data_IF_960680762838
#
_entry.id   IF_960680762838
#
_cell.length_a   1.000
_cell.length_b   1.000
_cell.length_c   1.000
_cell.angle_alpha   90.00
_cell.angle_beta   90.00
_cell.angle_gamma   90.00
#
_symmetry.space_group_name_H-M   'P 1'
#
loop_
_entity.id
_entity.type
_entity.pdbx_description
1 polymer ?
#
# COMPACT_ATOMS: atom_id res chain seq x y z
N UNK A 1 1.85 16.44 -13.72
CA UNK A 1 1.16 16.19 -12.31
C UNK A 1 0.34 14.97 -12.68
N UNK A 2 0.13 13.97 -11.63
CA UNK A 2 -0.45 12.48 -11.47
C UNK A 2 -0.40 11.92 -10.49
N UNK A 3 -1.83 11.59 -9.77
CA UNK A 3 -1.58 10.58 -9.36
C UNK A 3 -1.33 8.83 -9.67
N UNK A 4 -0.32 8.24 -10.02
CA UNK A 4 -0.26 7.13 -10.24
C UNK A 4 -1.07 5.75 -9.97
N UNK A 5 -1.35 5.58 -8.75
CA UNK A 5 -2.06 4.67 -8.20
C UNK A 5 -2.36 4.83 -6.59
N UNK A 6 -3.15 3.99 -6.02
CA UNK A 6 -3.24 3.36 -4.97
C UNK A 6 -2.13 2.55 -4.13
N UNK A 7 -1.40 3.33 -3.24
CA UNK A 7 -0.47 2.51 -2.60
C UNK A 7 -0.43 1.97 -2.06
N UNK A 8 -1.01 2.17 -0.55
CA UNK A 8 -1.70 1.54 0.36
C UNK A 8 -3.25 2.25 1.21
N UNK A 9 -3.76 1.14 1.78
CA UNK A 9 -4.68 1.68 2.19
C UNK A 9 -4.79 1.06 4.31
N UNK A 10 -4.61 1.58 4.82
CA UNK A 10 -4.59 1.59 6.44
C UNK A 10 -6.03 1.40 7.42
N UNK A 11 -6.37 0.39 7.44
CA UNK A 11 -7.73 -0.45 8.07
C UNK A 11 -7.38 -0.55 9.80
N UNK A 12 -8.54 -0.38 10.15
CA UNK A 12 -8.95 -0.58 11.89
C UNK A 12 -9.50 -1.64 11.89
N UNK A 13 -8.99 -2.78 13.08
CA UNK A 13 -9.42 -3.60 13.33
C UNK A 13 -9.88 -4.10 15.00
N UNK A 14 -10.70 -4.54 15.25
CA UNK A 14 -11.35 -4.73 16.43
C UNK A 14 -10.19 -5.57 17.74
N UNK A 15 -9.73 -6.51 16.50
CA UNK A 15 -8.72 -7.60 17.07
C UNK A 15 -7.27 -7.92 15.87
N UNK A 16 -6.59 -7.85 16.42
CA UNK A 16 -5.37 -7.72 15.36
C UNK A 16 -4.70 -9.03 14.96
N UNK A 17 -5.09 -10.14 16.31
CA UNK A 17 -4.48 -11.20 15.96
C UNK A 17 -5.80 -12.03 14.92
N UNK A 18 -7.20 -11.67 15.26
CA UNK A 18 -7.71 -12.65 14.21
C UNK A 18 -7.57 -11.66 12.55
N UNK A 19 -7.49 -10.40 12.21
CA UNK A 19 -6.93 -10.04 11.16
C UNK A 19 -5.87 -10.40 10.83
N UNK A 20 -4.87 -10.63 11.60
CA UNK A 20 -3.37 -11.41 10.30
C UNK A 20 -4.06 -12.80 10.54
N UNK A 21 -4.84 -13.71 10.90
CA UNK A 21 -5.04 -15.13 10.28
C UNK A 21 -5.64 -14.86 9.16
N UNK A 22 -6.52 -13.45 9.32
CA UNK A 22 -7.97 -12.83 7.72
C UNK A 22 -6.84 -13.10 6.34
N UNK A 23 -6.04 -11.64 6.60
CA UNK A 23 -5.13 -10.97 5.91
C UNK A 23 -3.94 -11.84 5.53
N UNK A 24 -3.31 -12.61 6.29
CA UNK A 24 -1.77 -13.06 6.10
C UNK A 24 -2.37 -14.77 5.60
N UNK A 25 -3.09 -15.82 6.61
CA UNK A 25 -3.49 -16.83 6.29
C UNK A 25 -4.52 -17.01 5.27
N UNK A 26 -5.90 -16.48 5.34
CA UNK A 26 -6.84 -16.70 4.28
C UNK A 26 -6.35 -15.47 2.84
N UNK A 27 -6.33 -14.85 2.85
CA UNK A 27 -5.97 -13.35 1.71
C UNK A 27 -4.81 -14.12 1.43
N UNK A 28 -3.22 -14.56 2.29
CA UNK A 28 -2.23 -15.11 1.60
C UNK A 28 -1.26 -13.85 1.51
N UNK A 29 -1.64 -12.35 2.32
CA UNK A 29 -0.56 -11.11 2.15
C UNK A 29 1.04 -11.86 3.20
N UNK A 30 1.90 -11.41 2.92
CA UNK A 30 3.36 -11.22 3.49
C UNK A 30 3.31 -10.32 4.03
N UNK A 31 3.64 -10.65 5.58
CA UNK A 31 3.79 -9.48 6.39
C UNK A 31 5.35 -8.81 5.85
N UNK A 32 4.97 -7.58 6.20
CA UNK A 32 6.48 -6.66 5.80
C UNK A 32 7.22 -6.20 6.72
N UNK A 33 6.28 -5.86 7.73
CA UNK A 33 6.87 -5.03 9.18
C UNK A 33 5.11 -5.22 9.98
N UNK A 34 5.93 -5.25 11.51
CA UNK A 34 5.12 -5.88 12.61
C UNK A 34 5.20 -4.77 13.78
N UNK A 35 4.16 -4.18 14.45
CA UNK A 35 4.71 -3.24 15.84
C UNK A 35 3.62 -3.61 16.42
N UNK A 36 4.06 -3.78 18.04
CA UNK A 36 2.46 -3.96 19.28
C UNK A 36 1.46 -3.50 18.77
N UNK A 37 1.09 -2.50 18.11
CA UNK A 37 -0.61 -2.09 17.62
C UNK A 37 -1.21 -2.30 16.01
N UNK A 38 0.08 -2.65 15.32
CA UNK A 38 0.33 -2.40 13.71
C UNK A 38 0.86 -3.43 13.27
N UNK A 39 -0.01 -4.11 12.02
CA UNK A 39 0.89 -5.01 10.89
C UNK A 39 0.82 -4.55 9.58
N UNK A 40 2.12 -4.51 8.68
CA UNK A 40 2.13 -4.15 7.83
C UNK A 40 2.27 -5.30 6.64
N UNK A 41 1.11 -5.27 5.60
CA UNK A 41 1.19 -6.22 4.51
C UNK A 41 1.49 -5.83 3.13
N UNK A 42 2.13 -7.12 2.44
CA UNK A 42 2.10 -6.37 0.76
C UNK A 42 1.71 -8.15 0.65
N UNK A 43 1.57 -7.96 -1.06
CA UNK A 43 1.22 -8.66 -2.39
C UNK A 43 2.54 -9.51 -2.27
N UNK A 44 2.47 -10.60 -3.02
CA UNK A 44 3.55 -11.58 -3.12
C UNK A 44 4.62 -11.00 -3.95
N UNK A 45 3.64 -10.06 -4.97
CA UNK A 45 4.44 -9.75 -6.19
C UNK A 45 4.39 -7.99 -6.15
N UNK A 46 4.30 -7.18 -4.77
CA UNK A 46 4.24 -5.95 -4.57
C UNK A 46 5.81 -5.97 -4.32
N UNK A 47 6.08 -4.60 -5.03
CA UNK A 47 7.52 -3.83 -5.03
C UNK A 47 7.50 -2.97 -3.75
N UNK A 48 6.57 -1.81 -3.57
CA UNK A 48 6.79 -1.20 -2.50
C UNK A 48 6.81 -2.28 -0.97
N UNK A 49 7.28 -1.38 -0.29
CA UNK A 49 7.15 -2.08 1.01
C UNK A 49 5.99 -2.54 2.13
N UNK A 50 5.25 -2.01 1.85
CA UNK A 50 3.68 -2.44 1.96
C UNK A 50 2.50 -2.07 1.27
N UNK A 51 1.41 -2.32 1.31
CA UNK A 51 -0.03 -2.29 0.69
C UNK A 51 -1.09 -1.84 1.67
N UNK A 52 -1.01 -2.76 2.44
CA UNK A 52 -2.34 -2.89 3.49
C UNK A 52 -1.54 -3.02 5.21
N UNK A 53 -2.08 -1.90 5.58
CA UNK A 53 -2.02 -1.51 7.50
C UNK A 53 -2.90 -1.85 7.91
N UNK A 54 -2.75 -2.69 8.63
CA UNK A 54 -3.89 -2.79 10.23
C UNK A 54 -3.24 -3.00 11.49
N UNK A 55 -4.39 -1.40 11.99
CA UNK A 55 -4.09 -1.46 13.01
C UNK A 55 -5.53 -1.74 14.09
N UNK A 56 -4.94 -1.84 15.51
CA UNK A 56 -5.54 -2.60 16.52
C UNK A 56 -6.33 -1.19 17.31
N UNK A 57 -7.89 -0.62 17.52
CA UNK A 57 -8.09 0.37 17.77
C UNK A 57 -10.00 0.51 17.12
N UNK A 58 -10.66 0.00 16.72
CA UNK A 58 -11.97 -0.03 16.25
C UNK A 58 -12.34 -0.60 15.01
N UNK A 59 -12.93 0.09 14.08
CA UNK A 59 -13.33 -0.74 12.61
C UNK A 59 -12.91 0.44 11.14
N UNK A 60 -12.85 -0.18 10.54
CA UNK A 60 -12.85 0.65 9.45
C UNK A 60 -11.78 1.28 8.70
N UNK A 61 -11.55 2.46 7.92
CA UNK A 61 -10.47 2.65 6.91
C UNK A 61 -10.22 4.17 7.56
N UNK A 62 -9.10 3.91 7.91
CA UNK A 62 -8.48 4.99 9.11
C UNK A 62 -8.06 5.97 7.89
N UNK A 63 -7.35 5.29 7.02
CA UNK A 63 -6.71 6.46 5.49
C UNK A 63 -6.37 5.41 4.29
N UNK A 64 -6.19 6.07 3.15
CA UNK A 64 -5.42 6.01 2.10
C UNK A 64 -4.26 6.37 1.42
N UNK A 65 -3.27 5.99 1.36
CA UNK A 65 -2.16 6.67 0.59
C UNK A 65 -2.06 6.06 -1.10
N UNK A 66 -1.64 7.72 -1.51
CA UNK A 66 -1.79 7.15 -3.07
C UNK A 66 -0.25 8.09 -3.45
N UNK A 67 -0.07 7.05 -4.55
CA UNK A 67 1.75 7.32 -5.11
C UNK A 67 1.63 8.45 -5.88
N UNK A 68 1.90 9.54 -6.09
CA UNK A 68 1.93 10.82 -6.93
C UNK A 68 3.66 10.13 -7.56
N UNK A 69 3.33 11.23 -9.22
CA UNK A 69 4.21 10.60 -10.19
C UNK A 69 5.70 11.54 -9.92
N UNK A 70 5.44 12.49 -8.98
CA UNK A 70 7.32 13.21 -8.96
C UNK A 70 6.81 13.85 -7.66
N UNK A 71 7.72 14.36 -6.64
CA UNK A 71 8.05 15.22 -5.28
C UNK A 71 7.36 16.41 -5.69
N UNK A 72 7.36 17.07 -7.11
CA UNK A 72 7.05 18.53 -7.31
C UNK A 72 5.04 18.23 -7.29
N UNK A 73 4.72 17.28 -7.70
CA UNK A 73 3.66 17.12 -7.54
C UNK A 73 2.60 17.42 -6.50
N UNK A 74 3.45 16.98 -4.82
CA UNK A 74 2.41 17.28 -3.81
C UNK A 74 3.09 18.82 -2.84
N UNK A 75 3.64 19.63 -3.91
CA UNK A 75 3.06 21.22 -3.70
C UNK A 75 1.86 22.08 -4.06
N UNK A 76 1.89 20.79 -5.44
CA UNK A 76 0.38 21.77 -6.26
C UNK A 76 -0.54 20.56 -5.70
N UNK A 77 -0.91 19.68 -5.18
CA UNK A 77 -2.13 19.02 -4.39
C UNK A 77 -2.14 19.76 -3.13
N UNK A 78 -1.05 19.48 -2.30
CA UNK A 78 -1.21 20.81 -1.29
C UNK A 78 -1.99 22.02 -1.46
N UNK A 79 -1.56 23.12 -2.35
CA UNK A 79 -2.33 24.14 -2.54
C UNK A 79 -3.44 24.36 -2.90
N UNK A 80 -3.81 22.77 -3.69
CA UNK A 80 -4.97 22.76 -4.23
C UNK A 80 -6.17 22.22 -3.12
N UNK A 81 -5.57 21.64 -2.32
CA UNK A 81 -6.37 20.92 -1.19
C UNK A 81 -6.77 21.66 0.01
N UNK A 82 -5.75 22.80 -0.19
CA UNK A 82 -5.86 24.40 0.41
C UNK A 82 -7.22 25.18 0.06
N UNK A 83 -6.72 25.10 -1.27
CA UNK A 83 -7.93 26.24 -1.88
C UNK A 83 -9.23 25.59 -2.06
N UNK A 84 -9.27 24.38 -2.21
CA UNK A 84 -10.62 23.34 -1.91
C UNK A 84 -11.20 23.75 -0.49
N UNK A 85 -10.78 24.46 0.84
CA UNK A 85 -11.26 23.87 1.91
C UNK A 85 -10.32 23.06 2.90
N UNK A 86 -9.90 21.89 2.17
CA UNK A 86 -9.00 21.12 3.11
C UNK A 86 -7.99 21.09 4.17
N UNK A 87 -8.09 20.55 5.15
CA UNK A 87 -6.77 20.55 6.17
C UNK A 87 -5.76 19.60 5.42
N UNK A 88 -4.30 20.42 5.37
CA UNK A 88 -3.69 19.98 4.80
C UNK A 88 -2.56 19.73 6.09
N UNK A 89 -1.92 18.89 5.48
CA UNK A 89 -0.60 18.89 6.66
C UNK A 89 0.97 17.93 5.97
N UNK A 90 1.84 18.97 6.16
CA UNK A 90 3.08 18.09 5.38
C UNK A 90 3.21 17.07 6.34
N UNK A 91 3.99 16.05 5.46
CA UNK A 91 4.60 14.58 6.33
C UNK A 91 5.81 14.63 5.86
N UNK A 92 6.63 14.32 6.82
CA UNK A 92 8.05 14.15 6.59
C UNK A 92 8.77 12.64 6.83
N UNK A 93 9.77 11.97 5.68
CA UNK A 93 10.19 10.84 5.91
C UNK A 93 10.45 10.33 7.24
N UNK A 94 9.49 9.14 7.57
CA UNK A 94 9.59 8.81 8.98
C UNK A 94 8.38 8.57 9.46
N UNK A 95 7.48 9.89 9.08
CA UNK A 95 6.24 9.94 9.43
C UNK A 95 5.01 8.42 10.11
N UNK A 96 5.25 7.90 8.20
CA UNK A 96 4.62 6.91 8.30
C UNK A 96 5.85 5.99 8.37
N UNK A 97 5.95 4.44 8.39
CA UNK A 97 7.37 3.39 8.24
C UNK A 97 7.47 3.13 6.86
N UNK A 98 8.58 3.84 6.21
CA UNK A 98 8.83 2.96 5.36
C UNK A 98 8.76 4.26 3.67
N UNK A 99 7.87 5.15 4.74
CA UNK A 99 7.28 6.28 3.30
C UNK A 99 7.76 7.29 3.37
N UNK A 100 8.02 8.01 2.23
CA UNK A 100 9.13 9.08 2.37
C UNK A 100 8.07 10.50 2.32
N UNK A 101 8.25 11.75 1.61
CA UNK A 101 7.77 12.96 2.22
C UNK A 101 6.41 12.81 1.49
N UNK A 102 5.58 13.31 2.16
CA UNK A 102 4.10 13.47 1.40
C UNK A 102 3.30 14.93 2.13
N UNK A 103 2.12 14.33 1.50
CA UNK A 103 1.05 15.59 2.21
C UNK A 103 -0.20 14.68 2.81
N UNK A 104 -0.63 14.97 3.99
CA UNK A 104 -2.15 14.32 4.43
C UNK A 104 -3.04 15.12 4.22
N UNK A 105 -4.02 14.84 3.72
CA UNK A 105 -5.38 15.70 3.44
C UNK A 105 -6.49 15.29 4.25
N UNK A 106 -6.63 16.24 5.01
CA UNK A 106 -8.36 15.52 5.20
C UNK A 106 -9.82 16.08 4.74
N UNK A 107 -10.42 15.30 3.95
CA UNK A 107 -11.61 15.27 3.05
C UNK A 107 -12.99 15.77 3.99
N UNK A 108 -13.70 16.66 3.62
CA UNK A 108 -14.93 17.26 4.04
C UNK A 108 -15.80 16.19 4.32
N UNK A 109 -15.45 14.83 3.84
CA UNK A 109 -16.34 13.22 4.43
C UNK A 109 -15.49 12.68 5.87
N UNK A 110 -14.49 13.47 6.48
CA UNK A 110 -13.50 12.79 7.31
C UNK A 110 -12.48 12.12 6.98
N UNK A 111 -12.54 11.22 6.04
CA UNK A 111 -11.72 10.69 5.52
C UNK A 111 -9.99 11.12 5.24
N UNK A 112 -9.52 10.38 5.55
CA UNK A 112 -8.18 11.05 5.52
C UNK A 112 -7.29 9.94 4.03
N UNK A 113 -6.88 11.18 3.36
CA UNK A 113 -6.17 10.96 2.06
C UNK A 113 -4.60 11.07 1.91
N UNK A 114 -3.46 10.50 2.09
CA UNK A 114 -1.78 10.74 1.96
C UNK A 114 -1.49 10.76 0.45
N UNK A 115 -0.67 11.59 0.12
CA UNK A 115 -0.28 11.49 -1.15
C UNK A 115 1.61 11.91 -0.72
N UNK A 116 2.43 10.79 -1.74
CA UNK A 116 3.76 10.61 -1.57
C UNK A 116 4.10 10.11 -2.34
N UNK A 117 5.44 10.84 -3.21
CA UNK A 117 6.46 10.19 -3.80
C UNK A 117 6.81 9.38 -3.86
N UNK A 118 7.93 8.61 -2.81
CA UNK A 118 8.71 7.54 -2.84
C UNK A 118 8.07 6.26 -1.52
N UNK A 119 8.72 5.42 -1.95
CA UNK A 119 8.25 4.52 -0.15
C UNK A 119 9.16 3.13 -0.82
N UNK A 120 9.97 2.57 0.43
CA UNK A 120 10.86 1.92 0.09
C UNK A 120 10.64 0.55 -0.85
N UNK A 121 11.32 0.06 -1.78
CA UNK A 121 11.24 -1.09 -2.17
C UNK A 121 11.94 -2.11 -1.66
N UNK A 122 11.08 -3.18 -1.78
CA UNK A 122 11.84 -4.74 -0.89
C UNK A 122 11.90 -5.61 -2.61
N UNK A 123 11.64 -5.69 -3.43
CA UNK A 123 11.27 -6.18 -4.44
C UNK A 123 10.15 -7.43 -3.95
N UNK A 124 10.00 -7.91 -4.96
CA UNK A 124 8.74 -9.12 -5.25
C UNK A 124 9.27 -10.35 -5.26
N UNK A 125 8.45 -11.28 -4.31
CA UNK A 125 8.52 -12.57 -4.14
C UNK A 125 8.85 -13.40 -5.15
N UNK A 126 7.92 -12.29 -6.61
CA UNK A 126 8.15 -13.76 -7.34
C UNK A 126 9.50 -13.62 -8.47
N UNK A 127 10.26 -12.43 -8.27
CA UNK A 127 11.05 -12.06 -9.04
C UNK A 127 11.20 -11.67 -10.32
N UNK A 128 12.17 -10.85 -10.91
CA UNK A 128 12.06 -10.13 -12.47
C UNK A 128 12.03 -11.17 -13.12
N UNK A 129 13.03 -12.69 -12.87
CA UNK A 129 13.58 -13.25 -14.33
C UNK A 129 13.12 -14.40 -14.29
N UNK A 130 12.77 -14.90 -13.57
CA UNK A 130 11.86 -15.99 -13.74
C UNK A 130 10.89 -16.35 -12.26
N UNK A 131 9.67 -15.62 -12.45
CA UNK A 131 8.53 -15.47 -11.48
C UNK A 131 8.34 -16.92 -11.20
N UNK A 132 8.05 -18.00 -10.24
CA UNK A 132 7.11 -18.76 -9.74
C UNK A 132 5.44 -18.29 -9.73
N UNK A 133 4.59 -19.04 -10.59
CA UNK A 133 3.35 -18.26 -10.93
C UNK A 133 2.74 -18.40 -9.42
N UNK A 134 3.12 -19.83 -8.06
CA UNK A 134 2.37 -19.77 -7.32
C UNK A 134 3.84 -19.93 -6.37
N UNK A 135 3.90 -19.24 -5.64
CA UNK A 135 4.81 -19.27 -4.31
C UNK A 135 4.85 -20.07 -3.72
N UNK A 136 5.35 -21.38 -3.20
CA UNK A 136 4.95 -22.58 -2.43
C UNK A 136 4.86 -22.43 -0.85
N UNK A 137 5.16 -20.92 -0.11
CA UNK A 137 4.84 -21.03 0.83
C UNK A 137 3.80 -20.09 1.39
N UNK A 138 3.09 -19.72 -0.07
CA UNK A 138 1.10 -19.36 0.44
C UNK A 138 0.50 -20.68 0.62
N UNK A 139 -0.42 -20.65 1.28
CA UNK A 139 -1.41 -21.42 1.31
C UNK A 139 -3.03 -21.12 0.84
N UNK A 140 -2.87 -19.86 0.61
CA UNK A 140 -3.82 -19.54 -0.30
C UNK A 140 -3.38 -18.66 -1.53
N UNK A 141 -4.75 -18.30 -2.02
CA UNK A 141 -4.73 -17.84 -3.27
C UNK A 141 -4.69 -16.32 -2.93
N UNK A 142 -3.48 -16.26 -3.66
CA UNK A 142 -2.95 -14.18 -2.73
C UNK A 142 -3.64 -13.27 -4.16
N UNK A 143 -3.90 -12.37 -3.70
CA UNK A 143 -4.78 -11.43 -4.90
C UNK A 143 -3.29 -10.87 -5.61
N UNK A 144 -3.78 -10.84 -6.77
CA UNK A 144 -2.63 -10.66 -7.76
C UNK A 144 -3.28 -8.78 -8.26
N UNK A 145 -1.84 -8.09 -8.20
CA UNK A 145 -1.92 -6.94 -8.81
C UNK A 145 -1.97 -7.14 -10.47
N UNK A 146 -2.77 -6.04 -10.88
CA UNK A 146 -3.21 -6.88 -12.08
C UNK A 146 -2.36 -6.29 -13.54
N UNK A 147 -1.21 -6.65 -13.15
CA UNK A 147 -0.09 -6.73 -14.33
C UNK A 147 0.71 -7.23 -14.66
N UNK A 148 0.68 -8.64 -14.78
CA UNK A 148 0.89 -9.87 -15.32
C UNK A 148 0.36 -10.37 -16.02
N UNK A 149 0.53 -9.79 -17.29
CA UNK A 149 -0.03 -10.34 -18.58
C UNK A 149 0.90 -11.84 -18.74
N UNK A 150 0.64 -12.87 -18.59
CA UNK A 150 1.42 -13.88 -19.41
C UNK A 150 1.91 -14.13 -20.65
N UNK A 151 2.71 -13.96 -21.31
CA UNK A 151 2.72 -13.77 -22.93
C UNK A 151 3.24 -15.35 -22.70
N UNK A 152 1.98 -15.94 -23.56
CA UNK A 152 2.24 -17.54 -23.67
C UNK A 152 3.05 -17.86 -25.06
N UNK A 153 4.28 -18.44 -24.37
CA UNK A 153 5.05 -18.56 -25.67
C UNK A 153 4.36 -19.33 -27.07
N UNK A 154 4.92 -19.31 -28.23
CA UNK A 154 4.24 -20.11 -29.07
C UNK A 154 4.75 -21.54 -28.92
N UNK A 155 4.32 -22.33 -28.85
CA UNK A 155 4.64 -23.75 -29.48
C UNK A 155 4.94 -23.92 -30.57
N UNK A 156 6.57 -24.24 -31.07
CA UNK A 156 7.41 -24.69 -31.95
C UNK A 156 6.74 -25.52 -32.52
N UNK A 157 6.05 -25.96 -33.51
CA UNK A 157 6.16 -27.37 -34.09
C UNK A 157 7.24 -27.61 -34.69
#
# INVERSE_FOLDING_TARGET
MGVLRLGYVHIRVTDLEEAKKHYGYTMGLLPAHEEPSRVFYRGWDEWDHHSVVLEEGGVGLAKMGYKVARSDDLDIFEKRAQQFGCLVERMSKGDNPEVGDGVRIVLPSEHVMELYSEMTMVGSEVGSLNPEVFPRHLQAWAPRTSTTCSARRPTSS
#
